data_IF_082622113647
#
_entry.id   IF_082622113647
#
_cell.length_a   1.000
_cell.length_b   1.000
_cell.length_c   1.000
_cell.angle_alpha   90.00
_cell.angle_beta   90.00
_cell.angle_gamma   90.00
#
_symmetry.space_group_name_H-M   'P 1'
#
loop_
_entity.id
_entity.type
_entity.pdbx_description
1 polymer ?
#
# COMPACT_ATOMS: atom_id res chain seq x y z
N UNK A 1 16.83 48.68 33.27
CA UNK A 1 15.28 48.58 32.74
C UNK A 1 15.92 47.54 32.12
N UNK A 2 15.20 45.61 32.12
CA UNK A 2 15.45 44.28 31.81
C UNK A 2 14.76 44.15 30.44
N UNK A 3 15.10 43.45 29.47
CA UNK A 3 14.69 43.75 28.20
C UNK A 3 14.32 41.58 28.60
N UNK A 4 12.88 41.13 28.31
CA UNK A 4 12.49 40.19 28.17
C UNK A 4 12.25 39.54 26.82
N UNK A 5 13.63 38.92 26.56
CA UNK A 5 13.39 38.53 24.89
C UNK A 5 13.14 37.15 25.02
N UNK A 6 11.55 36.94 24.88
CA UNK A 6 10.71 35.69 24.39
C UNK A 6 11.07 34.99 23.13
N UNK A 7 11.84 33.86 23.30
CA UNK A 7 11.74 32.72 22.61
C UNK A 7 10.93 32.26 22.22
N UNK A 8 9.74 32.15 20.88
CA UNK A 8 8.93 31.41 20.54
C UNK A 8 9.45 30.50 19.82
N UNK A 9 9.66 29.21 20.36
CA UNK A 9 9.98 27.57 19.66
C UNK A 9 8.52 27.67 19.23
N UNK A 10 8.98 27.87 18.05
CA UNK A 10 7.55 26.66 17.17
C UNK A 10 8.07 25.64 16.58
N UNK A 11 6.72 24.68 17.31
CA UNK A 11 7.04 23.20 17.30
C UNK A 11 6.35 22.86 16.41
N UNK A 12 7.37 22.20 15.39
CA UNK A 12 6.83 21.59 14.04
C UNK A 12 6.43 20.16 14.70
N UNK A 13 4.98 19.96 14.70
CA UNK A 13 5.07 18.55 14.54
C UNK A 13 4.61 17.64 13.07
N UNK A 14 6.27 17.33 12.87
CA UNK A 14 6.12 16.06 12.04
C UNK A 14 5.11 14.40 11.85
N UNK A 15 3.88 15.25 11.21
CA UNK A 15 3.02 13.94 11.17
C UNK A 15 3.76 12.76 10.31
N UNK A 16 4.58 11.89 11.19
CA UNK A 16 4.80 10.75 10.25
C UNK A 16 3.37 10.17 9.70
N UNK A 17 3.32 10.20 8.76
CA UNK A 17 2.21 9.16 7.71
C UNK A 17 2.86 7.84 7.75
N UNK A 18 2.13 7.33 9.17
CA UNK A 18 2.49 5.94 9.50
C UNK A 18 2.08 5.44 7.96
N UNK A 19 2.77 4.29 7.32
CA UNK A 19 2.53 3.53 6.27
C UNK A 19 0.81 2.87 6.96
N UNK A 20 -0.18 2.71 5.99
CA UNK A 20 -1.43 2.14 6.49
C UNK A 20 -0.98 0.57 7.26
N UNK A 21 -1.54 0.38 8.19
CA UNK A 21 -1.47 -0.42 9.11
C UNK A 21 -1.14 -2.02 8.06
N UNK A 22 -0.11 -2.45 7.14
CA UNK A 22 0.22 -3.25 6.42
C UNK A 22 0.01 -4.95 7.42
N UNK A 23 -0.73 -5.57 7.38
CA UNK A 23 -1.08 -6.95 7.53
C UNK A 23 0.05 -7.42 6.63
N UNK A 24 1.07 -7.28 6.16
CA UNK A 24 1.67 -8.36 5.53
C UNK A 24 1.79 -9.59 5.25
N UNK A 25 1.15 -10.15 4.59
CA UNK A 25 0.84 -11.65 4.55
C UNK A 25 2.54 -12.56 4.64
N UNK A 26 2.47 -13.49 5.88
CA UNK A 26 3.38 -13.96 6.06
C UNK A 26 4.01 -15.15 4.81
N UNK A 27 5.68 -14.71 4.75
CA UNK A 27 6.13 -15.34 3.30
C UNK A 27 5.44 -15.17 1.60
N UNK A 28 5.21 -13.19 2.16
CA UNK A 28 4.87 -12.28 0.42
C UNK A 28 5.70 -11.46 1.18
N UNK A 29 6.31 -10.93 -0.38
CA UNK A 29 6.69 -9.41 -0.24
C UNK A 29 6.42 -8.87 -1.01
N UNK A 30 6.31 -7.24 -1.08
CA UNK A 30 5.42 -6.66 -2.48
C UNK A 30 6.10 -5.69 -2.93
N UNK A 31 6.20 -4.92 -4.07
CA UNK A 31 7.12 -3.89 -5.14
C UNK A 31 5.57 -3.28 -5.44
N UNK A 32 5.53 -2.24 -5.15
CA UNK A 32 5.05 -0.82 -5.34
C UNK A 32 5.56 -0.22 -6.40
N UNK A 33 4.84 -0.44 -7.53
CA UNK A 33 5.15 0.20 -9.09
C UNK A 33 4.43 1.63 -9.95
N UNK A 34 4.82 2.16 -10.75
CA UNK A 34 4.08 3.28 -11.46
C UNK A 34 3.64 4.31 -10.15
N UNK A 35 4.27 4.82 -9.45
CA UNK A 35 4.17 5.77 -8.50
C UNK A 35 2.98 5.43 -7.58
N UNK A 36 2.99 4.23 -7.02
CA UNK A 36 2.00 3.59 -6.16
C UNK A 36 0.84 2.95 -6.71
N UNK A 37 1.06 2.52 -7.90
CA UNK A 37 -0.67 2.53 -8.55
C UNK A 37 -0.56 1.36 -8.85
N UNK A 38 -0.05 0.62 -8.76
CA UNK A 38 0.55 -0.81 -8.53
C UNK A 38 0.99 -1.64 -7.60
N UNK A 39 0.45 -2.69 -7.49
CA UNK A 39 1.13 -3.43 -6.11
C UNK A 39 1.25 -4.97 -6.79
N UNK A 40 2.92 -5.66 -7.03
CA UNK A 40 3.18 -6.68 -6.86
C UNK A 40 3.38 -7.62 -6.10
N UNK A 41 2.48 -8.46 -6.11
CA UNK A 41 3.01 -9.68 -5.06
C UNK A 41 3.70 -10.90 -5.13
N UNK A 42 4.39 -11.49 -4.72
CA UNK A 42 5.23 -12.57 -4.35
C UNK A 42 4.89 -13.17 -3.66
N UNK A 43 5.04 -14.90 -3.01
CA UNK A 43 4.69 -15.69 -1.80
C UNK A 43 5.60 -16.35 -1.69
N UNK A 44 6.70 -16.70 -0.91
CA UNK A 44 7.79 -17.90 -1.13
C UNK A 44 7.01 -19.20 -0.39
N UNK A 45 5.61 -18.95 0.65
CA UNK A 45 5.40 -19.78 0.77
C UNK A 45 3.51 -20.00 1.06
N UNK A 46 2.77 -20.67 1.41
CA UNK A 46 1.20 -20.20 1.12
C UNK A 46 0.71 -21.78 1.23
N UNK A 47 -0.69 -21.54 1.03
CA UNK A 47 -1.13 -23.11 0.82
C UNK A 47 -2.60 -22.24 0.33
N UNK A 48 -3.12 -22.85 -0.79
CA UNK A 48 -2.90 -23.53 -1.43
C UNK A 48 -2.29 -23.86 -2.78
N UNK A 49 -1.33 -22.88 -2.52
CA UNK A 49 0.12 -22.51 -3.57
C UNK A 49 -0.23 -21.75 -4.38
N UNK A 50 -1.79 -21.60 -5.12
CA UNK A 50 -1.88 -20.28 -5.99
C UNK A 50 -2.87 -19.32 -5.25
N UNK A 51 -2.23 -17.53 -5.77
CA UNK A 51 -3.15 -16.88 -4.74
C UNK A 51 -3.45 -15.45 -5.74
N UNK A 52 -3.86 -14.51 -5.37
CA UNK A 52 -4.49 -13.63 -5.80
C UNK A 52 -3.61 -12.05 -5.09
N UNK A 53 -3.14 -11.18 -5.43
CA UNK A 53 -3.15 -9.82 -4.62
C UNK A 53 -4.36 -8.97 -4.85
N UNK A 54 -5.28 -8.66 -3.73
CA UNK A 54 -6.23 -7.77 -3.78
C UNK A 54 -5.60 -6.37 -3.28
N UNK A 55 -5.84 -5.16 -4.45
CA UNK A 55 -5.07 -3.95 -3.88
C UNK A 55 -6.83 -3.16 -3.59
N UNK A 56 -6.37 -2.78 -2.28
CA UNK A 56 -7.16 -1.56 -1.54
C UNK A 56 -7.18 -0.11 -2.29
N UNK A 57 -7.80 0.19 -3.30
CA UNK A 57 -7.24 1.32 -4.22
C UNK A 57 -8.12 2.87 -3.52
N UNK A 58 -7.71 4.07 -3.92
CA UNK A 58 -8.01 5.15 -3.40
C UNK A 58 -7.94 6.06 -4.72
N UNK A 59 -8.78 7.04 -5.03
CA UNK A 59 -8.47 8.44 -5.96
C UNK A 59 -8.12 9.78 -5.17
N UNK A 60 -8.52 9.52 -3.59
CA UNK A 60 -9.20 10.64 -3.20
C UNK A 60 -10.00 11.61 -2.59
N UNK A 61 -11.39 10.60 -3.64
CA UNK A 61 -12.79 10.91 -3.89
C UNK A 61 -13.56 9.72 -3.08
N UNK A 62 -12.90 8.22 -3.58
CA UNK A 62 -13.66 6.68 -3.04
C UNK A 62 -12.35 6.15 -2.47
N UNK A 63 -12.80 4.96 -2.63
CA UNK A 63 -12.40 3.67 -2.28
C UNK A 63 -12.85 2.65 -2.81
N UNK A 64 -12.14 1.63 -3.69
CA UNK A 64 -12.79 -0.09 -4.09
C UNK A 64 -10.98 -0.86 -4.26
N UNK A 65 -11.56 -2.17 -4.41
CA UNK A 65 -11.15 -3.10 -4.64
C UNK A 65 -10.72 -3.95 -5.53
N UNK A 66 -9.58 -3.97 -6.00
CA UNK A 66 -9.08 -4.36 -7.61
C UNK A 66 -8.36 -5.61 -7.51
N UNK A 67 -8.71 -6.79 -8.00
CA UNK A 67 -8.40 -7.78 -7.88
C UNK A 67 -7.14 -8.01 -9.33
N UNK A 68 -5.97 -8.19 -8.18
CA UNK A 68 -4.83 -8.79 -9.63
C UNK A 68 -5.10 -10.25 -10.42
N UNK A 69 -3.86 -10.18 -11.18
CA UNK A 69 -3.62 -11.73 -11.49
C UNK A 69 -3.56 -12.50 -10.93
N UNK A 70 -3.71 -13.51 -11.38
CA UNK A 70 -3.25 -15.43 -10.60
C UNK A 70 -1.57 -15.80 -10.60
N UNK A 71 -1.15 -15.14 -9.43
CA UNK A 71 -0.09 -15.97 -8.44
C UNK A 71 0.38 -17.39 -8.66
N UNK A 72 1.41 -17.68 -8.42
CA UNK A 72 1.80 -18.62 -7.73
C UNK A 72 3.02 -18.77 -6.60
N UNK A 73 3.26 -19.67 -5.58
CA UNK A 73 4.11 -19.23 -4.38
C UNK A 73 5.37 -20.08 -5.40
N UNK A 74 6.54 -19.07 -5.27
CA UNK A 74 7.49 -19.53 -5.74
C UNK A 74 7.92 -19.46 -7.53
N UNK A 75 6.74 -18.92 -7.69
CA UNK A 75 6.82 -18.63 -9.40
C UNK A 75 6.39 -16.91 -9.78
N UNK A 76 4.59 -17.12 -10.52
CA UNK A 76 4.95 -16.19 -10.67
C UNK A 76 3.63 -14.98 -9.85
N UNK A 77 4.40 -14.07 -9.95
CA UNK A 77 3.50 -12.99 -8.84
C UNK A 77 2.29 -12.59 -9.35
N UNK A 78 1.72 -11.97 -8.45
CA UNK A 78 -0.04 -11.30 -8.72
C UNK A 78 0.26 -9.89 -8.68
N UNK A 79 0.02 -9.42 -9.56
CA UNK A 79 0.19 -7.96 -10.03
C UNK A 79 -1.40 -7.24 -10.35
N UNK A 80 -1.53 -5.85 -9.29
CA UNK A 80 -3.06 -5.64 -9.10
C UNK A 80 -2.71 -3.86 -9.48
N UNK A 81 -3.77 -3.26 -10.55
CA UNK A 81 -3.35 -2.12 -10.90
C UNK A 81 -4.90 -1.19 -10.45
N UNK A 82 -4.42 -0.42 -9.51
CA UNK A 82 -5.72 0.80 -9.61
C UNK A 82 -6.08 1.58 -10.77
N UNK A 83 -6.90 1.77 -11.39
CA UNK A 83 -7.81 2.35 -12.06
C UNK A 83 -8.86 3.54 -12.01
N UNK A 84 -8.99 4.70 -12.76
CA UNK A 84 -10.18 5.34 -12.11
C UNK A 84 -10.13 6.01 -13.36
N UNK A 85 -11.15 6.74 -13.50
CA UNK A 85 -11.65 7.96 -14.99
C UNK A 85 -10.93 9.04 -13.97
N UNK A 86 -11.23 9.49 -12.90
CA UNK A 86 -11.10 11.08 -11.88
C UNK A 86 -10.32 9.93 -10.46
N UNK A 87 -9.50 11.38 -10.41
CA UNK A 87 -9.12 11.59 -9.12
C UNK A 87 -7.42 11.15 -9.80
N UNK A 88 -6.68 10.73 -8.61
CA UNK A 88 -5.26 10.14 -8.76
C UNK A 88 -5.33 8.78 -7.97
N UNK A 89 -5.52 7.49 -8.78
CA UNK A 89 -5.43 6.37 -8.26
C UNK A 89 -4.24 6.09 -7.79
N UNK A 90 -4.50 5.12 -6.57
CA UNK A 90 -3.05 4.61 -5.84
C UNK A 90 -3.64 3.07 -4.78
N UNK A 91 -2.54 2.90 -5.02
CA UNK A 91 -2.61 1.90 -3.76
C UNK A 91 -2.85 2.57 -2.27
N UNK A 92 -3.50 2.05 -1.67
CA UNK A 92 -3.59 2.07 -0.12
C UNK A 92 -3.85 1.05 0.59
N UNK A 93 -2.67 -0.46 0.28
CA UNK A 93 -2.99 -1.53 0.81
C UNK A 93 -3.61 -2.56 0.11
N UNK A 94 -3.06 -4.00 0.31
CA UNK A 94 -3.33 -4.87 -0.27
C UNK A 94 -3.77 -6.31 0.81
N UNK A 95 -4.34 -7.45 0.94
CA UNK A 95 -4.53 -8.78 0.80
C UNK A 95 -4.00 -9.68 0.23
N UNK A 96 -3.56 -11.10 0.61
CA UNK A 96 -4.15 -12.06 -0.63
C UNK A 96 -4.80 -13.31 -0.28
N UNK A 97 -5.72 -12.87 -1.62
CA UNK A 97 -6.16 -14.75 -1.40
C UNK A 97 -5.70 -15.69 -1.71
N UNK A 98 -5.87 -16.51 -0.95
CA UNK A 98 -5.30 -17.95 -1.47
C UNK A 98 -6.40 -18.54 -2.19
N UNK A 99 -6.29 -19.06 -3.29
CA UNK A 99 -6.83 -20.21 -4.84
C UNK A 99 -6.97 -21.48 -4.42
#
# INVERSE_FOLDING_TARGET
MRRIVACVAVAIAATAIASPAQAQERGCYEDYLRDGRTVEVYCDDGRPGRFRAVAHCTNGLGVWDQYGTIGRVRGEPSVAECTSLLGYPRVNGYHVDWL
#
